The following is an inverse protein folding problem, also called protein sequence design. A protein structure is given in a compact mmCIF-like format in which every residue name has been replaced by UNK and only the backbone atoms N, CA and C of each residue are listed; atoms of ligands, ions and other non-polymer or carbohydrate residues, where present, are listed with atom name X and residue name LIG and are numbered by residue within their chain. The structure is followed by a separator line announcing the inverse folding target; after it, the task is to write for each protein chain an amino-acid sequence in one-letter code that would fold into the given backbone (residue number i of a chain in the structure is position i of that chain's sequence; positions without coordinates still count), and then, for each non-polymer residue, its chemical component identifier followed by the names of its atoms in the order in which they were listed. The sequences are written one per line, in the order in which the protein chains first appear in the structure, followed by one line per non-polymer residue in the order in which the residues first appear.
data_IF_739165260131
#
_entry.id   IF_739165260131
#
_cell.length_a   1.000
_cell.length_b   1.000
_cell.length_c   1.000
_cell.angle_alpha   90.00
_cell.angle_beta   90.00
_cell.angle_gamma   90.00
#
_symmetry.space_group_name_H-M   'P 1'
#
loop_
_entity.id
_entity.type
_entity.pdbx_description
1 polymer ?
#
# COMPACT_ATOMS: atom_id res chain seq x y z
N UNK A 1 -23.79 32.42 -21.33
CA UNK A 1 -22.83 32.55 -19.80
C UNK A 1 -22.28 34.19 -20.07
N UNK A 2 -21.88 34.50 -20.71
CA UNK A 2 -21.39 35.61 -21.07
C UNK A 2 -22.27 36.51 -20.99
N UNK A 3 -23.58 36.48 -21.59
CA UNK A 3 -24.77 37.75 -21.63
C UNK A 3 -25.57 37.87 -20.34
N UNK A 4 -25.63 36.57 -19.31
CA UNK A 4 -26.04 36.47 -17.97
C UNK A 4 -25.38 37.32 -17.31
N UNK A 5 -23.82 37.13 -17.08
CA UNK A 5 -22.58 38.16 -16.25
C UNK A 5 -22.67 39.78 -16.87
N UNK A 6 -22.67 39.78 -18.09
CA UNK A 6 -22.77 41.40 -18.90
C UNK A 6 -24.12 42.35 -18.16
N UNK A 7 -24.79 41.17 -18.09
CA UNK A 7 -26.48 41.93 -17.32
C UNK A 7 -26.01 42.11 -15.68
N UNK A 8 -25.77 41.31 -14.97
CA UNK A 8 -25.48 40.98 -13.95
C UNK A 8 -24.27 41.87 -12.55
N UNK A 9 -23.33 41.82 -13.91
CA UNK A 9 -22.24 42.53 -12.92
C UNK A 9 -21.96 44.27 -13.70
N UNK A 10 -23.05 44.65 -14.62
CA UNK A 10 -23.20 45.69 -15.67
C UNK A 10 -21.20 46.02 -16.18
N UNK A 11 -20.51 45.13 -16.25
CA UNK A 11 -19.27 44.97 -16.88
C UNK A 11 -19.48 44.65 -18.66
N UNK A 12 -18.49 44.97 -19.09
CA UNK A 12 -18.43 45.14 -20.66
C UNK A 12 -18.35 43.78 -21.36
N UNK A 13 -19.08 43.88 -22.69
CA UNK A 13 -19.03 41.81 -22.98
C UNK A 13 -17.51 41.81 -23.53
N UNK A 14 -16.25 43.13 -23.46
CA UNK A 14 -15.11 42.70 -24.35
C UNK A 14 -14.20 41.99 -22.85
N UNK A 15 -14.72 42.35 -21.38
CA UNK A 15 -14.11 42.02 -20.03
C UNK A 15 -13.81 40.80 -20.16
N UNK A 16 -14.86 39.83 -21.01
CA UNK A 16 -14.89 38.26 -20.57
C UNK A 16 -14.17 37.78 -22.10
N UNK A 17 -13.59 38.48 -23.01
CA UNK A 17 -12.97 37.78 -23.77
C UNK A 17 -11.70 37.01 -23.74
N UNK A 18 -11.27 37.23 -22.66
CA UNK A 18 -9.61 36.76 -21.96
C UNK A 18 -10.05 35.33 -21.15
N UNK A 19 -11.57 35.27 -20.85
CA UNK A 19 -12.40 34.51 -19.29
C UNK A 19 -12.36 33.19 -20.28
N UNK A 20 -11.54 32.41 -19.72
CA UNK A 20 -11.96 30.99 -20.66
C UNK A 20 -12.83 30.15 -19.97
N UNK A 21 -14.13 30.38 -20.44
CA UNK A 21 -15.18 29.33 -20.09
C UNK A 21 -14.89 27.90 -20.25
N UNK A 22 -14.81 27.37 -19.25
CA UNK A 22 -14.35 25.65 -18.57
C UNK A 22 -15.74 25.07 -18.42
N UNK A 23 -15.87 24.47 -19.53
CA UNK A 23 -17.26 23.55 -19.47
C UNK A 23 -17.00 22.56 -18.48
N UNK A 24 -18.24 21.99 -17.57
CA UNK A 24 -18.18 20.58 -16.77
C UNK A 24 -17.79 19.47 -17.68
N UNK A 25 -17.14 19.77 -18.75
CA UNK A 25 -16.63 18.44 -19.46
C UNK A 25 -15.23 18.96 -19.59
N UNK A 26 -14.40 20.23 -19.20
CA UNK A 26 -13.06 20.51 -19.50
C UNK A 26 -12.65 20.56 -18.22
N UNK A 27 -12.86 19.29 -17.68
CA UNK A 27 -12.47 19.01 -16.08
C UNK A 27 -10.52 18.37 -16.87
N UNK A 28 -9.55 18.72 -15.92
CA UNK A 28 -8.70 17.69 -16.35
C UNK A 28 -8.65 17.09 -15.26
N UNK A 29 -7.88 15.75 -15.67
CA UNK A 29 -7.59 14.40 -14.84
C UNK A 29 -7.04 15.19 -13.44
N UNK A 30 -7.07 14.24 -12.45
CA UNK A 30 -6.70 14.72 -11.20
C UNK A 30 -4.67 13.84 -11.87
N UNK A 31 -3.88 14.41 -11.17
CA UNK A 31 -2.53 14.61 -10.92
C UNK A 31 -1.84 13.60 -10.09
N UNK A 32 -1.48 12.31 -10.47
CA UNK A 32 -0.73 11.71 -9.73
C UNK A 32 0.49 12.22 -8.67
N UNK A 33 0.99 12.00 -7.64
CA UNK A 33 1.69 12.44 -6.79
C UNK A 33 3.34 11.50 -7.34
N UNK A 34 4.38 12.81 -7.65
CA UNK A 34 5.57 11.83 -7.80
C UNK A 34 5.97 10.75 -6.76
N UNK A 35 7.20 10.18 -6.82
CA UNK A 35 8.03 9.93 -5.86
C UNK A 35 8.53 11.02 -4.68
N UNK A 36 9.18 12.43 -5.63
CA UNK A 36 9.55 13.32 -4.49
C UNK A 36 8.69 13.71 -3.96
N UNK A 37 7.44 14.01 -4.23
CA UNK A 37 5.84 14.49 -3.74
C UNK A 37 5.95 13.86 -2.53
N UNK A 38 5.68 12.21 -2.49
CA UNK A 38 5.66 11.15 -1.51
C UNK A 38 6.70 11.25 -0.48
N UNK A 39 7.81 11.43 -0.93
CA UNK A 39 8.98 11.35 0.26
C UNK A 39 8.79 12.82 1.00
N UNK A 40 8.20 13.83 0.70
CA UNK A 40 7.80 14.84 1.65
C UNK A 40 6.31 14.46 2.38
N UNK A 41 5.53 13.89 1.64
CA UNK A 41 4.20 14.17 2.20
C UNK A 41 3.85 12.49 3.01
N UNK A 42 4.37 11.76 3.06
CA UNK A 42 4.49 11.04 3.43
C UNK A 42 5.28 10.66 5.17
N UNK A 43 6.55 11.04 4.98
CA UNK A 43 6.88 11.05 6.50
C UNK A 43 6.54 12.60 7.32
N UNK A 44 6.45 13.33 6.86
CA UNK A 44 5.14 14.26 7.37
C UNK A 44 3.57 13.72 8.19
N UNK A 45 3.31 13.26 7.19
CA UNK A 45 2.10 12.47 8.32
C UNK A 45 1.98 11.67 8.80
N UNK A 46 3.08 10.70 8.87
CA UNK A 46 3.12 9.43 9.71
C UNK A 46 4.26 10.16 10.71
N UNK A 47 4.60 10.98 10.65
CA UNK A 47 5.84 11.63 12.04
C UNK A 47 4.27 12.20 12.81
N UNK A 48 3.42 13.15 12.27
CA UNK A 48 2.51 13.91 13.05
C UNK A 48 1.40 12.83 13.39
N UNK A 49 0.56 11.69 12.93
CA UNK A 49 0.06 10.97 13.59
C UNK A 49 0.60 9.83 14.45
N UNK A 50 2.29 9.61 14.46
CA UNK A 50 2.81 8.85 15.37
C UNK A 50 3.10 9.50 16.75
N UNK A 51 2.99 10.67 16.75
CA UNK A 51 3.53 11.80 17.76
C UNK A 51 2.17 12.28 18.25
N UNK A 52 1.27 12.52 18.26
CA UNK A 52 -0.22 12.65 18.30
C UNK A 52 -0.48 11.68 18.73
N UNK A 53 -1.20 10.42 18.09
CA UNK A 53 -1.14 9.45 19.11
C UNK A 53 -0.16 8.65 20.07
N UNK A 54 1.01 8.76 20.17
CA UNK A 54 1.51 8.43 21.61
C UNK A 54 0.88 9.62 22.88
N UNK A 55 0.41 10.63 22.61
CA UNK A 55 0.39 11.71 23.27
C UNK A 55 -0.89 11.61 23.74
N UNK A 56 -1.82 10.96 22.87
CA UNK A 56 -3.34 10.65 22.83
C UNK A 56 -3.71 9.55 24.05
N UNK A 57 -2.74 8.55 23.75
CA UNK A 57 -2.92 7.13 24.50
C UNK A 57 -2.49 7.27 25.56
N UNK A 58 -1.49 8.46 26.17
CA UNK A 58 -0.94 8.53 27.49
C UNK A 58 -2.20 9.18 28.41
N UNK A 59 -3.11 10.21 27.59
CA UNK A 59 -4.40 11.37 28.28
C UNK A 59 -5.61 10.94 27.47
N UNK A 60 -6.23 10.33 27.20
CA UNK A 60 -7.08 10.29 25.98
C UNK A 60 -8.22 11.47 26.48
N UNK A 61 -8.59 11.27 28.31
CA UNK A 61 -9.65 12.04 28.72
C UNK A 61 -9.34 14.06 28.92
N UNK A 62 -8.17 13.98 28.72
CA UNK A 62 -7.50 15.56 28.54
C UNK A 62 -7.89 16.32 27.21
N UNK A 63 -7.46 15.29 26.46
CA UNK A 63 -7.53 15.72 24.25
C UNK A 63 -8.93 15.38 23.92
N UNK A 64 -9.89 14.40 24.62
CA UNK A 64 -11.44 14.80 24.47
C UNK A 64 -12.09 15.66 24.71
N UNK A 65 -11.93 15.91 26.27
CA UNK A 65 -12.35 17.21 26.72
C UNK A 65 -12.13 18.54 26.21
N UNK A 66 -10.54 19.17 25.54
CA UNK A 66 -10.24 20.06 25.15
C UNK A 66 -11.13 20.75 24.19
N UNK A 67 -11.01 21.93 24.52
CA UNK A 67 -11.65 22.90 24.02
C UNK A 67 -10.87 23.37 22.70
N UNK A 68 -11.68 23.93 21.57
CA UNK A 68 -11.01 23.92 20.34
C UNK A 68 -9.62 25.07 20.14
N UNK A 69 -9.65 25.81 20.81
CA UNK A 69 -8.38 26.95 21.26
C UNK A 69 -7.13 26.31 22.32
N UNK A 70 -7.18 25.08 23.12
CA UNK A 70 -6.71 24.97 24.04
C UNK A 70 -5.67 24.32 23.07
N UNK A 71 -4.08 24.12 23.23
CA UNK A 71 -2.85 23.33 22.60
C UNK A 71 -3.30 22.57 23.62
N UNK A 72 -3.39 21.08 23.03
CA UNK A 72 -3.30 20.05 24.53
C UNK A 72 -2.27 18.69 24.06
N UNK A 73 -1.73 18.97 22.47
CA UNK A 73 -1.00 18.26 22.00
C UNK A 73 0.15 19.11 21.56
N UNK A 74 1.79 18.30 21.43
CA UNK A 74 2.94 18.93 20.78
C UNK A 74 3.61 18.21 19.73
N UNK A 75 3.72 19.21 18.72
CA UNK A 75 4.40 18.00 17.09
C UNK A 75 5.84 18.78 16.86
N UNK A 76 6.79 18.21 16.85
CA UNK A 76 8.01 18.17 15.99
C UNK A 76 8.51 17.95 15.10
N UNK A 77 8.56 18.83 14.31
CA UNK A 77 8.75 18.61 13.00
C UNK A 77 10.08 19.22 12.70
N UNK A 78 10.96 18.90 11.64
CA UNK A 78 12.59 19.57 11.64
C UNK A 78 13.16 20.30 12.53
N UNK A 79 13.25 19.97 13.60
CA UNK A 79 13.81 20.72 14.63
C UNK A 79 13.09 21.68 15.70
N UNK A 80 11.37 21.92 14.84
CA UNK A 80 10.85 23.03 15.55
C UNK A 80 9.21 22.67 16.02
N UNK A 81 9.53 23.36 17.30
CA UNK A 81 8.11 22.60 18.19
C UNK A 81 6.92 23.32 17.84
N UNK A 82 5.34 22.84 17.61
CA UNK A 82 4.70 23.02 17.18
C UNK A 82 3.52 22.83 18.30
N UNK A 83 2.72 23.61 18.58
CA UNK A 83 1.74 23.67 19.71
C UNK A 83 0.06 23.06 19.10
N UNK A 84 -0.28 22.33 19.37
CA UNK A 84 -1.77 21.70 18.28
C UNK A 84 -2.91 21.57 19.73
N UNK A 85 -3.63 22.51 19.11
CA UNK A 85 -5.19 23.12 19.32
C UNK A 85 -5.99 22.23 18.40
N UNK A 86 -7.07 21.33 19.10
CA UNK A 86 -7.94 20.19 18.13
C UNK A 86 -6.28 18.99 17.49
N UNK A 87 -6.06 18.79 18.48
CA UNK A 87 -5.03 17.59 18.05
C UNK A 87 -5.68 16.28 17.91
N UNK A 88 -6.62 16.12 18.20
CA UNK A 88 -7.33 14.91 17.53
C UNK A 88 -7.58 15.13 16.30
N UNK A 89 -8.34 16.01 15.48
CA UNK A 89 -9.02 16.03 14.29
C UNK A 89 -7.69 16.31 13.69
N UNK A 90 -6.67 17.11 13.70
CA UNK A 90 -5.21 17.03 13.25
C UNK A 90 -4.65 15.71 12.65
N UNK A 91 -4.91 14.75 14.21
CA UNK A 91 -3.94 13.47 14.00
C UNK A 91 -5.02 12.50 13.07
N UNK A 92 -6.26 12.60 13.30
CA UNK A 92 -7.11 11.84 12.31
C UNK A 92 -7.24 12.59 11.31
N UNK A 93 -7.56 13.79 10.83
CA UNK A 93 -6.93 14.00 9.10
C UNK A 93 -5.77 13.27 8.78
N UNK A 94 -4.85 13.69 9.27
CA UNK A 94 -3.07 12.38 9.18
C UNK A 94 -3.67 11.15 8.72
N UNK A 95 -3.93 10.62 9.42
CA UNK A 95 -4.89 9.01 9.20
C UNK A 95 -5.92 9.16 8.14
N UNK A 96 -6.67 9.83 8.28
CA UNK A 96 -7.15 10.15 6.70
C UNK A 96 -6.60 9.66 5.42
N UNK A 97 -5.20 10.85 5.34
CA UNK A 97 -4.31 11.10 3.92
C UNK A 97 -3.76 9.48 4.12
N UNK A 98 -3.09 8.93 5.07
CA UNK A 98 -2.46 7.93 5.26
C UNK A 98 -3.52 6.57 4.86
N UNK A 99 -4.29 6.57 5.25
CA UNK A 99 -5.85 5.89 4.69
C UNK A 99 -5.84 5.50 3.12
N UNK A 100 -5.87 7.14 3.01
CA UNK A 100 -6.20 7.20 1.20
C UNK A 100 -4.98 6.99 0.32
N UNK A 101 -3.58 6.95 1.31
CA UNK A 101 -2.39 6.48 0.39
C UNK A 101 -2.11 4.72 0.24
N UNK A 102 -2.93 3.92 1.69
CA UNK A 102 -2.67 2.52 1.52
C UNK A 102 -3.35 1.94 0.85
N UNK A 103 -4.69 2.21 0.79
CA UNK A 103 -5.59 2.10 -0.06
C UNK A 103 -6.49 2.26 -1.01
N UNK A 104 -5.75 3.59 -1.18
CA UNK A 104 -6.67 4.09 -2.61
C UNK A 104 -7.88 4.85 -3.03
N UNK A 105 -8.34 4.33 -1.88
CA UNK A 105 -10.28 4.57 -1.71
C UNK A 105 -10.22 6.27 -2.13
N UNK A 106 -11.18 6.70 -2.58
CA UNK A 106 -11.62 7.94 -2.51
C UNK A 106 -12.38 8.37 -1.07
N UNK A 107 -12.50 9.70 -1.25
CA UNK A 107 -13.03 10.41 0.29
C UNK A 107 -14.28 9.79 0.89
N UNK A 108 -15.42 9.17 -0.04
CA UNK A 108 -16.54 8.96 0.10
C UNK A 108 -16.96 7.54 0.40
N UNK A 109 -15.95 7.01 0.37
CA UNK A 109 -15.79 5.18 0.73
C UNK A 109 -14.84 5.61 2.26
N UNK A 110 -13.89 6.43 2.65
CA UNK A 110 -12.73 6.31 3.79
C UNK A 110 -14.05 6.85 4.71
N UNK A 111 -14.83 8.33 4.62
CA UNK A 111 -15.62 8.55 5.42
C UNK A 111 -17.07 7.59 6.29
N UNK A 112 -16.80 6.16 5.04
CA UNK A 112 -18.18 5.48 5.47
C UNK A 112 -17.70 4.10 6.20
N UNK A 113 -16.26 3.77 6.13
CA UNK A 113 -15.56 2.45 6.92
C UNK A 113 -16.16 2.31 8.40
N UNK A 114 -16.68 1.98 8.79
CA UNK A 114 -17.10 1.34 10.55
C UNK A 114 -15.45 0.71 10.76
N UNK A 115 -15.88 0.94 11.94
CA UNK A 115 -14.92 0.10 13.03
C UNK A 115 -15.17 -1.48 12.46
N UNK A 116 -14.12 -2.07 12.42
CA UNK A 116 -14.24 -3.71 11.70
C UNK A 116 -14.32 -4.30 13.46
N UNK A 117 -15.76 -4.93 12.84
CA UNK A 117 -15.62 -6.30 14.17
C UNK A 117 -14.68 -7.38 14.55
N UNK A 118 -14.23 -7.49 13.05
CA UNK A 118 -13.39 -8.84 13.17
C UNK A 118 -12.08 -8.45 12.00
N UNK A 119 -11.29 -9.30 12.99
CA UNK A 119 -10.00 -9.35 11.61
C UNK A 119 -10.57 -10.90 10.86
N UNK A 120 -10.62 -11.01 9.86
CA UNK A 120 -11.01 -12.22 8.89
C UNK A 120 -11.20 -13.35 9.64
N UNK A 121 -12.07 -14.41 9.75
CA UNK A 121 -12.04 -15.51 10.21
C UNK A 121 -11.29 -16.48 9.26
N UNK A 122 -10.27 -16.29 8.45
CA UNK A 122 -9.39 -17.25 7.60
C UNK A 122 -8.19 -17.26 8.25
N UNK A 123 -7.51 -18.40 8.37
CA UNK A 123 -6.57 -18.78 9.44
C UNK A 123 -5.41 -18.61 9.05
N UNK A 124 -5.04 -17.73 7.95
CA UNK A 124 -3.39 -17.66 7.43
C UNK A 124 -3.10 -16.02 7.33
N UNK A 125 -4.15 -15.04 6.84
CA UNK A 125 -3.54 -13.79 7.36
C UNK A 125 -4.51 -12.90 7.98
N UNK A 126 -3.81 -12.00 9.06
CA UNK A 126 -4.46 -10.64 9.32
C UNK A 126 -5.77 -9.90 8.98
N UNK A 127 -5.99 -9.99 7.78
CA UNK A 127 -7.10 -9.16 6.81
C UNK A 127 -8.08 -7.97 7.63
N UNK A 128 -7.94 -6.89 7.80
CA UNK A 128 -9.54 -5.90 7.99
C UNK A 128 -9.88 -5.90 6.63
N UNK A 129 -11.08 -6.68 6.56
CA UNK A 129 -11.84 -6.18 5.86
C UNK A 129 -13.05 -4.89 6.52
N UNK A 130 -13.19 -4.08 5.36
CA UNK A 130 -14.11 -3.00 5.55
C UNK A 130 -15.17 -2.62 4.58
N UNK A 131 -16.52 -2.89 4.97
CA UNK A 131 -17.37 -2.83 3.78
C UNK A 131 -17.52 -1.22 3.68
N UNK A 132 -17.83 -0.72 2.84
CA UNK A 132 -18.03 0.92 2.39
C UNK A 132 -19.23 1.17 1.29
N UNK A 133 -20.75 1.14 1.25
CA UNK A 133 -21.65 0.80 0.73
C UNK A 133 -21.77 2.24 0.13
N UNK A 134 -21.94 2.56 -1.03
CA UNK A 134 -21.94 3.44 -2.35
C UNK A 134 -23.36 3.56 -2.27
N UNK A 135 -24.28 4.20 -1.93
CA UNK A 135 -25.60 4.47 -2.15
C UNK A 135 -26.19 4.73 -3.97
N UNK A 136 -25.17 5.51 -4.25
CA UNK A 136 -25.57 6.28 -6.18
C UNK A 136 -25.28 4.87 -6.99
N UNK A 137 -24.30 4.03 -6.91
CA UNK A 137 -24.16 2.72 -7.36
C UNK A 137 -25.04 1.47 -6.34
N UNK A 138 -25.43 1.58 -5.70
CA UNK A 138 -26.15 0.32 -5.14
C UNK A 138 -25.26 -0.63 -4.46
N UNK A 139 -24.00 -0.39 -3.95
CA UNK A 139 -23.34 -1.00 -4.08
C UNK A 139 -22.33 -1.27 -2.77
N UNK A 140 -22.07 -2.41 -2.10
CA UNK A 140 -21.39 -2.32 -1.17
C UNK A 140 -19.36 -2.78 -1.71
N UNK A 141 -18.60 -1.61 -1.73
CA UNK A 141 -16.90 -1.82 -1.97
C UNK A 141 -16.51 -2.64 -0.85
N UNK A 142 -15.54 -3.26 -0.34
CA UNK A 142 -14.58 -3.90 0.56
C UNK A 142 -13.65 -3.37 0.27
N UNK A 143 -13.08 -2.55 1.64
CA UNK A 143 -11.71 -1.67 1.66
C UNK A 143 -10.97 -2.94 2.66
N UNK A 144 -9.73 -3.44 2.30
CA UNK A 144 -9.25 -4.26 2.38
C UNK A 144 -7.82 -4.13 2.87
N UNK A 145 -7.69 -3.91 4.10
CA UNK A 145 -5.90 -3.70 4.42
C UNK A 145 -5.00 -5.16 5.52
N UNK A 146 -4.43 -5.26 4.47
CA UNK A 146 -3.61 -6.93 4.85
C UNK A 146 -2.19 -6.80 4.09
N UNK A 147 -1.51 -7.68 4.30
CA UNK A 147 -0.51 -8.16 3.45
C UNK A 147 -0.95 -8.23 1.90
N UNK A 148 -1.15 -6.97 1.22
CA UNK A 148 -1.59 -7.23 -0.14
C UNK A 148 -0.18 -7.54 -1.45
N UNK A 149 -0.47 -8.16 -2.15
CA UNK A 149 0.19 -8.20 -3.60
C UNK A 149 0.77 -7.20 -4.06
N UNK A 150 0.66 -5.78 -3.55
CA UNK A 150 0.84 -4.41 -4.28
C UNK A 150 1.80 -3.78 -2.91
N UNK A 151 2.24 -4.74 -2.14
CA UNK A 151 3.72 -4.18 -0.99
C UNK A 151 3.45 -2.78 -0.05
N UNK A 152 2.20 -3.43 0.37
CA UNK A 152 2.09 -1.90 1.47
C UNK A 152 3.37 -2.48 2.51
N UNK A 153 4.21 -1.39 3.14
CA UNK A 153 5.13 -1.51 4.17
C UNK A 153 4.41 -2.45 5.44
N UNK A 154 5.17 -3.08 5.76
CA UNK A 154 4.44 -3.87 7.62
C UNK A 154 4.22 -2.37 8.34
N UNK A 155 4.74 -1.10 8.29
CA UNK A 155 3.70 0.11 9.08
C UNK A 155 2.73 0.39 8.96
N UNK A 156 2.19 -0.11 7.58
CA UNK A 156 0.37 0.22 7.31
C UNK A 156 -0.43 -0.48 8.53
N UNK A 157 -0.25 -1.64 8.74
CA UNK A 157 -0.58 -2.62 9.80
C UNK A 157 -0.42 -1.71 11.30
N UNK A 158 0.66 -1.72 11.47
CA UNK A 158 0.75 -0.86 13.04
C UNK A 158 0.14 0.47 13.19
N UNK A 159 0.15 1.00 11.93
CA UNK A 159 -0.51 2.04 11.50
C UNK A 159 -2.22 1.97 11.57
N UNK A 160 -3.06 0.92 11.26
CA UNK A 160 -4.27 0.78 11.32
C UNK A 160 -4.76 0.46 12.55
N UNK A 161 -3.48 -0.45 13.19
CA UNK A 161 -4.25 -1.07 14.80
C UNK A 161 -4.31 0.28 15.45
N UNK A 162 -3.12 1.19 15.82
CA UNK A 162 -2.93 2.56 16.40
C UNK A 162 -4.57 2.79 16.07
N UNK A 163 -4.69 3.23 14.74
CA UNK A 163 -5.61 4.10 14.38
C UNK A 163 -7.20 3.61 15.30
N UNK A 164 -7.09 1.96 14.40
CA UNK A 164 -8.41 1.64 15.26
C UNK A 164 -8.65 1.42 16.67
N UNK A 165 -7.59 1.63 17.40
CA UNK A 165 -6.94 1.69 18.74
C UNK A 165 -7.77 3.11 19.49
N UNK A 166 -6.85 4.06 19.07
CA UNK A 166 -7.85 6.05 18.65
C UNK A 166 -8.60 5.84 18.67
N UNK A 167 -9.51 5.64 17.51
CA UNK A 167 -11.03 4.71 17.14
C UNK A 167 -11.90 4.80 18.09
N UNK A 168 -11.55 3.25 18.71
CA UNK A 168 -12.35 3.04 19.85
C UNK A 168 -12.31 3.86 21.15
N UNK A 169 -11.05 4.09 21.11
CA UNK A 169 -10.83 5.21 22.67
C UNK A 169 -11.56 6.44 22.47
N UNK A 170 -11.82 7.04 21.85
CA UNK A 170 -13.31 8.03 21.55
C UNK A 170 -14.45 7.76 21.71
N UNK A 171 -14.66 6.75 21.41
CA UNK A 171 -15.91 6.44 21.51
C UNK A 171 -15.71 5.71 22.84
N UNK A 172 -17.00 5.92 23.99
CA UNK A 172 -17.15 4.75 25.32
C UNK A 172 -17.77 4.00 24.49
N UNK A 173 -17.74 2.57 25.48
CA UNK A 173 -18.06 1.17 25.32
C UNK A 173 -19.07 1.24 24.65
N UNK A 174 -19.74 1.68 25.22
CA UNK A 174 -21.69 1.23 25.48
C UNK A 174 -22.25 2.26 24.22
N UNK A 175 -22.34 2.98 23.28
CA UNK A 175 -22.19 3.62 22.29
C UNK A 175 -21.97 3.55 20.68
N UNK A 176 -22.92 2.87 19.92
CA UNK A 176 -22.99 2.51 18.99
C UNK A 176 -22.38 1.32 17.82
N UNK A 177 -22.77 0.26 17.78
CA UNK A 177 -22.48 -0.60 16.88
C UNK A 177 -22.19 -0.29 15.05
N UNK A 178 -22.11 1.23 14.97
CA UNK A 178 -22.58 1.59 13.66
C UNK A 178 -21.14 2.69 13.89
N UNK A 179 -20.33 3.28 14.60
CA UNK A 179 -19.49 4.23 14.89
C UNK A 179 -18.74 3.90 13.52
N UNK A 180 -18.02 5.17 12.90
CA UNK A 180 -17.05 5.09 11.75
C UNK A 180 -15.84 4.77 12.22
N UNK A 181 -14.82 4.79 11.57
CA UNK A 181 -13.31 4.72 11.81
C UNK A 181 -12.74 5.66 12.10
N UNK A 182 -13.44 6.96 11.42
CA UNK A 182 -12.49 8.09 11.05
C UNK A 182 -13.46 8.61 11.79
N UNK A 183 -13.26 9.08 13.12
CA UNK A 183 -13.74 10.48 14.12
C UNK A 183 -12.73 11.45 14.08
N UNK A 184 -13.75 12.47 15.21
CA UNK A 184 -12.99 13.29 15.87
C UNK A 184 -13.97 13.64 17.21
N UNK A 185 -12.92 14.16 18.11
CA UNK A 185 -13.49 14.84 19.38
C UNK A 185 -13.20 15.99 19.44
N UNK A 186 -14.19 17.01 20.33
CA UNK A 186 -13.71 18.14 20.69
C UNK A 186 -14.66 18.50 21.90
N UNK A 187 -14.46 18.83 22.94
CA UNK A 187 -15.20 19.38 23.83
C UNK A 187 -16.32 18.36 24.50
N UNK A 188 -15.91 17.18 24.26
CA UNK A 188 -16.31 15.80 25.05
C UNK A 188 -17.87 15.46 23.73
N UNK A 189 -17.43 16.38 22.82
CA UNK A 189 -18.71 16.05 21.71
C UNK A 189 -17.20 14.90 20.86
N UNK A 190 -18.27 14.11 20.30
CA UNK A 190 -17.42 12.89 18.95
C UNK A 190 -18.62 13.20 18.41
N UNK A 191 -17.82 13.30 16.86
CA UNK A 191 -18.40 12.93 15.72
C UNK A 191 -17.82 12.80 14.44
N UNK A 192 -18.54 11.85 13.39
CA UNK A 192 -17.51 11.61 12.67
C UNK A 192 -16.61 12.89 11.85
N UNK A 193 -15.05 12.02 11.26
CA UNK A 193 -14.49 13.60 10.63
C UNK A 193 -15.22 13.75 8.67
N UNK A 194 -14.92 14.90 8.38
CA UNK A 194 -15.49 15.02 7.68
C UNK A 194 -15.06 15.89 6.34
N UNK A 195 -15.45 16.19 5.24
CA UNK A 195 -14.44 17.27 4.15
C UNK A 195 -14.10 18.49 4.63
N UNK A 196 -14.56 18.89 5.73
CA UNK A 196 -14.58 20.49 6.21
C UNK A 196 -13.63 20.44 7.10
N UNK A 197 -13.49 19.23 7.88
CA UNK A 197 -12.03 19.22 8.73
C UNK A 197 -10.87 19.01 8.26
N UNK A 198 -10.62 18.32 7.01
CA UNK A 198 -9.92 18.30 6.00
C UNK A 198 -9.45 19.69 5.20
N UNK A 199 -10.48 20.29 5.31
CA UNK A 199 -9.92 21.37 4.47
C UNK A 199 -9.60 22.47 5.22
N UNK A 200 -10.18 22.50 6.42
CA UNK A 200 -9.43 23.07 7.66
C UNK A 200 -7.84 22.96 8.02
N UNK A 201 -8.20 21.59 8.36
CA UNK A 201 -6.63 20.97 8.60
C UNK A 201 -5.84 21.58 7.37
N UNK A 202 -5.74 21.14 6.11
CA UNK A 202 -4.98 21.84 4.86
C UNK A 202 -4.46 23.14 5.34
N UNK A 203 -5.85 24.00 4.66
CA UNK A 203 -5.77 25.73 4.81
C UNK A 203 -5.40 26.34 5.83
N UNK A 204 -5.79 25.98 7.07
CA UNK A 204 -5.59 26.75 8.20
C UNK A 204 -4.63 26.65 9.49
N UNK A 205 -4.01 25.25 8.75
CA UNK A 205 -2.87 24.70 9.70
C UNK A 205 -1.95 24.36 9.15
N UNK A 206 -1.88 23.01 7.99
CA UNK A 206 -0.58 22.60 7.20
C UNK A 206 -0.20 23.55 6.31
N UNK A 207 -0.85 24.63 5.52
CA UNK A 207 -0.61 25.41 4.34
C UNK A 207 0.07 26.92 5.53
N UNK A 208 -0.31 27.02 6.56
CA UNK A 208 -0.02 28.30 7.22
C UNK A 208 1.75 27.83 7.86
N UNK A 209 1.42 26.74 8.18
CA UNK A 209 2.89 26.32 8.72
C UNK A 209 4.16 25.76 8.35
N UNK A 210 3.76 24.89 6.79
CA UNK A 210 4.69 24.11 6.41
C UNK A 210 4.65 24.37 4.98
N UNK A 211 6.16 24.83 4.15
CA UNK A 211 5.80 25.11 2.86
C UNK A 211 6.66 23.53 2.37
N UNK A 212 5.73 22.97 1.41
CA UNK A 212 6.04 21.82 0.69
C UNK A 212 5.88 22.32 -1.09
N UNK A 213 6.87 22.20 -1.84
CA UNK A 213 6.85 22.18 -2.97
C UNK A 213 6.77 20.88 -4.01
N UNK A 214 6.34 20.82 -4.76
CA UNK A 214 6.53 19.57 -6.12
C UNK A 214 7.62 20.18 -6.85
N UNK A 215 7.98 19.34 -7.83
CA UNK A 215 9.52 19.93 -8.68
C UNK A 215 9.29 20.93 -9.73
N UNK A 216 7.98 21.36 -9.44
CA UNK A 216 8.17 22.80 -10.49
C UNK A 216 7.96 23.82 -9.73
N UNK A 217 7.97 23.91 -8.44
CA UNK A 217 7.96 24.87 -7.49
C UNK A 217 6.74 25.46 -6.43
N UNK A 218 5.20 24.30 -7.77
CA UNK A 218 3.91 24.80 -6.98
C UNK A 218 3.65 24.51 -5.56
N UNK A 219 2.93 24.82 -5.19
CA UNK A 219 2.13 23.73 -3.69
C UNK A 219 2.12 22.53 -3.56
N UNK A 220 2.86 21.93 -3.05
CA UNK A 220 2.44 20.58 -2.60
C UNK A 220 1.85 20.44 -1.34
N UNK A 221 0.36 19.57 -1.74
CA UNK A 221 -0.70 19.23 -0.61
C UNK A 221 -0.96 18.19 -0.75
N UNK A 222 -1.73 17.51 0.55
CA UNK A 222 -2.11 15.88 0.30
C UNK A 222 -3.58 16.21 -0.50
N UNK A 223 -3.99 14.96 -0.97
CA UNK A 223 -5.54 15.16 -1.71
C UNK A 223 -5.25 13.96 -1.87
N UNK A 224 -6.57 13.35 -1.25
CA UNK A 224 -6.90 11.79 -1.32
C UNK A 224 -7.13 11.54 -2.77
N UNK A 225 -7.96 12.06 -3.92
CA UNK A 225 -7.77 12.39 -5.07
C UNK A 225 -6.31 11.72 -5.92
N UNK A 226 -5.12 12.72 -5.35
CA UNK A 226 -4.39 12.60 -6.13
C UNK A 226 -2.98 11.42 -5.68
N UNK A 227 -3.76 10.86 -3.97
CA UNK A 227 -3.20 9.16 -3.73
C UNK A 227 -3.89 8.49 -4.43
N UNK A 228 -4.75 8.52 -4.63
CA UNK A 228 -5.65 7.44 -5.61
C UNK A 228 -5.17 7.50 -7.28
N UNK A 229 -4.88 8.62 -7.88
CA UNK A 229 -4.21 8.51 -8.87
C UNK A 229 -3.01 8.04 -8.81
N UNK A 230 -2.46 8.25 -7.93
CA UNK A 230 -0.59 7.55 -7.89
C UNK A 230 -1.42 6.23 -8.11
N UNK A 231 -2.01 5.47 -7.17
CA UNK A 231 -2.62 3.87 -6.78
C UNK A 231 -2.62 3.93 -8.06
N UNK A 232 -3.67 4.11 -8.94
CA UNK A 232 -4.24 3.95 -10.05
C UNK A 232 -2.85 3.56 -11.35
N UNK A 233 -1.93 4.57 -11.21
CA UNK A 233 -0.55 4.27 -12.09
C UNK A 233 0.40 3.12 -11.96
N UNK A 234 0.27 3.38 -10.19
CA UNK A 234 1.32 2.06 -9.83
C UNK A 234 0.52 0.49 -10.06
N UNK A 235 -1.15 0.36 -9.94
CA UNK A 235 -1.20 -0.49 -10.37
C UNK A 235 -1.61 -0.83 -11.90
N UNK A 236 -1.90 -0.22 -12.65
CA UNK A 236 -1.56 0.10 -14.39
C UNK A 236 -0.18 -0.62 -14.54
N UNK A 237 0.80 0.21 -14.19
CA UNK A 237 2.16 -0.08 -14.56
C UNK A 237 2.60 -1.90 -13.77
N UNK A 238 2.13 -2.44 -12.68
CA UNK A 238 2.49 -3.55 -12.35
C UNK A 238 1.86 -4.74 -12.75
N UNK A 239 0.17 -4.37 -12.67
CA UNK A 239 -0.78 -5.40 -13.02
C UNK A 239 -1.54 -5.46 -13.73
N UNK A 240 -1.37 -3.90 -14.68
CA UNK A 240 -1.91 -3.14 -16.20
C UNK A 240 -3.44 -3.05 -15.62
N UNK A 241 -4.01 -2.48 -16.84
CA UNK A 241 -5.22 -1.50 -17.08
C UNK A 241 -6.72 -2.50 -16.40
N UNK A 242 -6.56 -3.77 -16.46
CA UNK A 242 -7.54 -4.71 -16.04
C UNK A 242 -7.80 -4.62 -14.37
N UNK A 243 -6.66 -4.90 -13.68
CA UNK A 243 -6.37 -4.78 -12.37
C UNK A 243 -6.95 -3.15 -11.71
N UNK A 244 -6.36 -2.50 -12.64
CA UNK A 244 -6.71 -1.24 -12.09
C UNK A 244 -8.21 -0.79 -12.09
N UNK A 245 -8.36 -1.27 -12.90
CA UNK A 245 -10.27 -1.29 -13.31
C UNK A 245 -11.20 -1.88 -11.88
N UNK A 246 -10.54 -3.52 -11.74
CA UNK A 246 -11.29 -3.77 -10.48
C UNK A 246 -10.78 -3.14 -8.88
N UNK A 247 -9.83 -2.25 -9.00
CA UNK A 247 -8.88 -1.90 -7.58
C UNK A 247 -9.79 -0.53 -7.65
N UNK A 248 -9.48 0.24 -8.50
CA UNK A 248 -10.54 1.66 -8.36
C UNK A 248 -11.98 1.61 -8.48
N UNK A 249 -12.28 0.09 -8.71
CA UNK A 249 -14.24 -0.07 -8.73
C UNK A 249 -15.04 1.32 -9.77
N UNK A 250 -14.34 1.46 -10.91
CA UNK A 250 -14.55 2.48 -11.66
C UNK A 250 -15.21 2.22 -12.88
N UNK A 251 -15.63 2.86 -13.81
CA UNK A 251 -16.28 2.44 -15.07
C UNK A 251 -14.94 2.97 -16.37
N UNK A 252 -14.93 2.35 -17.02
CA UNK A 252 -13.48 3.06 -18.46
C UNK A 252 -13.57 4.41 -18.97
N UNK A 253 -15.24 4.71 -18.79
CA UNK A 253 -15.16 5.79 -18.96
C UNK A 253 -15.06 7.05 -17.95
N UNK A 254 -14.86 6.64 -16.88
CA UNK A 254 -15.14 7.39 -15.67
C UNK A 254 -13.36 7.40 -15.08
N UNK A 255 -12.76 6.39 -15.60
CA UNK A 255 -11.09 6.39 -15.79
C UNK A 255 -10.90 7.44 -17.01
N UNK A 256 -11.29 7.50 -18.09
CA UNK A 256 -10.45 8.32 -19.00
C UNK A 256 -10.58 9.63 -18.68
N UNK A 257 -11.92 10.26 -18.08
CA UNK A 257 -12.13 11.29 -17.96
C UNK A 257 -11.57 12.15 -16.40
N UNK A 258 -10.94 11.31 -15.05
CA UNK A 258 -10.51 11.74 -14.20
C UNK A 258 -9.07 10.98 -13.89
N UNK A 259 -8.22 10.09 -14.68
CA UNK A 259 -7.59 9.04 -13.60
C UNK A 259 -6.54 8.85 -15.20
N UNK A 260 -6.00 9.45 -16.36
CA UNK A 260 -5.50 9.01 -17.69
C UNK A 260 -4.35 9.97 -17.57
N UNK A 261 -3.89 10.95 -17.27
CA UNK A 261 -2.85 11.77 -17.49
C UNK A 261 -1.89 11.79 -17.16
N UNK A 262 -1.91 10.73 -15.50
CA UNK A 262 -0.67 10.57 -14.48
C UNK A 262 0.23 11.97 -14.65
N UNK A 263 1.44 11.63 -13.82
CA UNK A 263 2.20 12.89 -13.51
C UNK A 263 2.47 13.83 -14.80
N UNK A 264 2.54 15.03 -15.34
CA UNK A 264 3.26 15.48 -16.53
C UNK A 264 4.47 15.63 -16.67
N UNK A 265 5.21 15.71 -15.57
CA UNK A 265 6.76 16.11 -15.69
C UNK A 265 7.20 14.42 -15.61
N UNK A 266 7.13 13.80 -15.45
CA UNK A 266 7.32 11.92 -15.06
C UNK A 266 6.75 11.38 -16.74
N UNK A 267 5.76 11.87 -17.19
CA UNK A 267 5.49 11.44 -18.48
C UNK A 267 6.53 12.46 -19.56
N UNK A 268 6.64 13.50 -19.52
CA UNK A 268 7.99 14.10 -20.34
C UNK A 268 9.20 13.60 -20.14
N UNK A 269 9.54 13.43 -18.89
CA UNK A 269 10.98 12.24 -18.58
C UNK A 269 10.47 10.88 -19.39
N UNK A 270 9.86 10.38 -19.10
CA UNK A 270 9.92 9.12 -19.75
C UNK A 270 9.81 9.10 -21.34
N UNK A 271 8.76 10.21 -21.87
CA UNK A 271 9.39 10.76 -22.88
C UNK A 271 10.60 11.19 -24.10
N UNK A 272 11.58 11.66 -23.04
CA UNK A 272 12.22 12.26 -23.44
C UNK A 272 13.41 11.06 -23.60
N UNK A 273 13.68 9.80 -22.35
CA UNK A 273 14.54 8.67 -22.65
C UNK A 273 14.52 8.21 -23.62
N UNK A 274 12.87 7.67 -23.81
CA UNK A 274 12.33 7.00 -25.33
C UNK A 274 12.60 7.13 -26.41
N UNK A 275 12.86 8.65 -26.62
CA UNK A 275 13.25 9.34 -27.99
C UNK A 275 14.80 9.58 -28.08
N UNK A 276 15.34 9.83 -26.78
CA UNK A 276 16.91 10.12 -26.71
C UNK A 276 17.33 8.67 -26.99
N UNK A 277 16.70 7.81 -26.31
CA UNK A 277 17.58 5.92 -26.85
C UNK A 277 17.09 6.07 -27.75
N UNK A 278 16.09 6.32 -28.73
CA UNK A 278 15.76 5.66 -30.14
C UNK A 278 16.43 6.51 -31.13
N UNK A 279 16.78 7.79 -30.82
CA UNK A 279 17.88 8.61 -31.34
C UNK A 279 19.28 8.31 -31.61
N UNK A 280 19.58 7.81 -30.55
CA UNK A 280 20.79 7.09 -30.90
C UNK A 280 21.02 6.04 -31.40
N UNK A 281 20.28 4.81 -30.54
CA UNK A 281 20.05 3.78 -31.75
C UNK A 281 19.88 4.36 -32.91
N UNK A 282 19.29 5.15 -33.86
CA UNK A 282 19.20 4.78 -35.15
C UNK A 282 20.82 5.54 -35.65
N UNK A 283 21.08 6.67 -34.95
CA UNK A 283 22.93 7.36 -35.30
C UNK A 283 23.87 6.46 -34.82
N UNK A 284 23.86 5.59 -34.12
CA UNK A 284 24.73 4.99 -33.97
C UNK A 284 24.56 3.38 -34.52
N UNK A 285 23.51 2.57 -35.15
CA UNK A 285 22.70 1.61 -35.27
C UNK A 285 23.35 0.28 -34.56
N UNK A 286 23.11 0.79 -32.93
CA UNK A 286 22.95 0.39 -31.89
C UNK A 286 22.04 -0.70 -31.13
N UNK A 287 21.63 -0.94 -30.59
CA UNK A 287 20.57 -2.31 -29.88
C UNK A 287 20.47 -1.38 -28.73
N UNK A 288 19.33 -0.95 -28.02
CA UNK A 288 18.62 -0.16 -27.49
C UNK A 288 19.51 -0.48 -26.23
N UNK A 289 19.77 -1.34 -25.24
CA UNK A 289 20.74 -1.17 -24.60
C UNK A 289 22.12 -0.40 -24.45
N UNK A 290 22.50 -1.19 -25.52
CA UNK A 290 23.93 -0.36 -25.94
C UNK A 290 23.73 1.45 -25.99
N UNK A 291 22.39 1.71 -26.62
CA UNK A 291 22.62 3.06 -26.78
C UNK A 291 21.78 3.79 -25.32
N UNK A 292 21.29 3.00 -24.90
CA UNK A 292 20.74 3.91 -23.52
C UNK A 292 22.07 3.49 -22.27
N UNK A 293 23.48 3.02 -22.51
CA UNK A 293 24.71 2.78 -21.86
C UNK A 293 25.25 3.97 -22.28
N UNK A 294 25.62 4.47 -23.60
CA UNK A 294 26.27 5.27 -24.65
C UNK A 294 25.80 6.60 -24.06
N UNK A 295 24.25 7.15 -23.79
CA UNK A 295 24.09 8.31 -22.98
C UNK A 295 24.00 8.23 -21.34
N UNK A 296 24.72 7.22 -20.96
CA UNK A 296 24.64 7.22 -19.14
C UNK A 296 23.94 7.01 -18.75
N UNK A 297 22.53 6.35 -19.36
CA UNK A 297 21.12 6.19 -18.86
C UNK A 297 21.12 4.97 -17.62
N UNK A 298 21.58 5.48 -16.79
CA UNK A 298 21.30 4.06 -15.76
C UNK A 298 20.42 3.48 -15.56
N UNK A 299 18.88 4.17 -15.21
CA UNK A 299 17.80 3.66 -14.71
C UNK A 299 17.37 4.82 -15.73
N UNK A 300 15.85 4.19 -16.50
CA UNK A 300 14.80 5.18 -16.71
C UNK A 300 14.05 5.71 -15.83
N UNK A 301 13.60 7.22 -16.10
CA UNK A 301 12.24 7.81 -15.48
C UNK A 301 11.28 7.08 -14.96
N UNK A 302 10.64 5.76 -15.61
CA UNK A 302 9.60 5.28 -15.96
C UNK A 302 9.88 4.67 -14.44
N UNK A 303 10.99 3.41 -14.37
CA UNK A 303 11.76 2.32 -13.23
C UNK A 303 11.77 3.54 -12.25
N UNK A 304 12.70 4.80 -12.14
CA UNK A 304 12.84 5.34 -10.94
C UNK A 304 11.79 6.17 -10.24
N UNK A 305 10.75 6.05 -11.18
CA UNK A 305 9.01 6.91 -10.73
C UNK A 305 8.33 5.43 -9.96
N UNK A 306 8.40 4.54 -10.67
CA UNK A 306 7.42 3.38 -10.06
C UNK A 306 8.10 2.02 -8.97
N UNK A 307 9.43 2.23 -9.27
CA UNK A 307 10.90 1.20 -8.13
C UNK A 307 9.47 1.53 -6.70
N UNK A 308 9.36 0.01 -6.60
CA UNK A 308 8.73 -0.45 -4.88
C UNK A 308 10.16 -0.40 -4.14
N UNK A 309 9.93 0.32 -3.05
CA UNK A 309 10.48 0.19 -1.80
C UNK A 309 11.04 -1.25 -1.06
N UNK A 310 10.77 -1.99 -1.57
CA UNK A 310 11.31 -3.42 -1.72
C UNK A 310 11.86 -3.34 -3.11
N UNK A 311 13.13 -3.97 -3.28
CA UNK A 311 13.70 -4.51 -4.45
C UNK A 311 12.35 -6.15 -4.66
N UNK A 312 12.90 -5.83 -6.07
CA UNK A 312 11.83 -7.04 -6.48
C UNK A 312 11.93 -8.33 -6.41
N UNK A 313 11.37 -8.29 -5.06
CA UNK A 313 11.34 -9.89 -3.97
C UNK A 313 10.45 -9.90 -3.80
N UNK A 314 9.84 -11.25 -4.32
CA UNK A 314 8.53 -11.53 -3.85
C UNK A 314 8.36 -12.36 -3.17
N UNK A 315 8.12 -11.89 -1.63
CA UNK A 315 7.96 -12.89 -0.68
C UNK A 315 7.37 -14.41 -1.03
N UNK A 316 8.11 -15.70 -0.76
CA UNK A 316 7.57 -16.96 -0.76
C UNK A 316 6.97 -17.31 0.91
N UNK A 317 6.07 -18.27 0.95
CA UNK A 317 5.04 -18.61 1.76
C UNK A 317 6.15 -19.29 3.28
N UNK A 318 7.18 -19.78 2.52
CA UNK A 318 8.78 -20.59 3.14
C UNK A 318 9.45 -19.53 3.98
N UNK A 319 8.58 -18.43 4.29
CA UNK A 319 9.78 -17.67 4.67
C UNK A 319 11.16 -16.68 4.29
N UNK A 320 11.01 -17.36 3.06
CA UNK A 320 11.82 -16.38 1.97
C UNK A 320 11.63 -15.59 1.05
N UNK A 321 12.46 -15.12 0.32
CA UNK A 321 11.87 -14.23 -1.08
C UNK A 321 12.75 -14.14 -2.21
N UNK A 322 11.97 -14.24 -3.42
CA UNK A 322 12.41 -14.66 -4.80
C UNK A 322 13.28 -13.43 -5.52
N UNK A 323 14.38 -12.91 -6.29
CA UNK A 323 14.74 -11.95 -6.76
C UNK A 323 14.05 -12.30 -8.38
N UNK A 324 13.46 -13.19 -9.09
CA UNK A 324 13.37 -13.28 -9.90
C UNK A 324 11.66 -14.77 -10.70
N UNK A 325 10.62 -14.21 -9.71
CA UNK A 325 9.60 -14.50 -9.55
C UNK A 325 9.14 -15.11 -11.02
N UNK A 326 9.16 -14.45 -11.71
CA UNK A 326 9.08 -14.58 -12.82
C UNK A 326 10.08 -15.00 -14.13
N UNK A 327 11.28 -15.77 -14.03
CA UNK A 327 12.34 -16.60 -14.53
C UNK A 327 11.94 -17.53 -14.94
N UNK A 328 13.14 -18.31 -15.01
CA UNK A 328 13.04 -19.54 -16.17
C UNK A 328 12.25 -20.46 -15.65
N UNK A 329 12.36 -20.85 -14.13
CA UNK A 329 11.47 -21.49 -13.16
C UNK A 329 10.03 -21.31 -13.29
N UNK A 330 9.57 -20.20 -13.45
CA UNK A 330 8.10 -20.19 -13.66
C UNK A 330 7.38 -20.25 -14.89
N UNK A 331 8.45 -20.41 -15.99
CA UNK A 331 8.08 -20.82 -17.15
C UNK A 331 7.09 -22.22 -17.03
N UNK A 332 7.70 -23.26 -16.70
CA UNK A 332 7.11 -24.43 -15.82
C UNK A 332 5.71 -24.44 -15.34
N UNK A 333 5.20 -23.73 -14.13
CA UNK A 333 4.20 -23.04 -14.30
C UNK A 333 3.03 -22.78 -14.68
N UNK A 334 3.61 -21.46 -15.21
CA UNK A 334 2.79 -21.05 -16.61
C UNK A 334 2.36 -21.85 -17.66
N UNK A 335 2.99 -22.70 -17.96
CA UNK A 335 2.81 -23.62 -19.15
C UNK A 335 2.00 -24.44 -18.54
N UNK A 336 2.06 -24.98 -17.27
CA UNK A 336 1.02 -25.98 -16.85
C UNK A 336 -0.24 -25.40 -16.68
N UNK A 337 -0.49 -24.40 -16.25
CA UNK A 337 -1.67 -23.41 -15.69
C UNK A 337 -2.78 -23.45 -17.09
N UNK A 338 -1.58 -22.86 -18.37
CA UNK A 338 -2.05 -22.77 -19.72
C UNK A 338 -2.76 -23.96 -20.16
N UNK A 339 -1.75 -25.15 -19.88
CA UNK A 339 -2.89 -26.44 -20.29
C UNK A 339 -4.06 -26.90 -19.53
N UNK A 340 -4.37 -26.30 -18.02
CA UNK A 340 -5.39 -26.63 -17.62
C UNK A 340 -6.12 -25.43 -17.91
N UNK A 341 -5.78 -24.65 -18.61
CA UNK A 341 -6.75 -23.60 -18.88
C UNK A 341 -7.76 -22.61 -17.48
N UNK A 342 -6.02 -22.49 -16.45
CA UNK A 342 -6.29 -22.02 -15.19
C UNK A 342 -6.10 -20.54 -15.44
N UNK A 343 -5.35 -20.01 -17.37
CA UNK A 343 -4.74 -18.46 -17.14
C UNK A 343 -5.34 -18.30 -18.85
N UNK A 344 -5.03 -17.28 -18.68
CA UNK A 344 -5.49 -16.28 -20.39
C UNK A 344 -3.71 -16.53 -21.17
N UNK A 345 -4.17 -16.43 -22.42
CA UNK A 345 -2.85 -16.16 -23.16
C UNK A 345 -2.72 -14.55 -23.20
N UNK A 346 -1.09 -14.88 -22.55
CA UNK A 346 -0.50 -14.06 -22.05
C UNK A 346 -0.44 -13.54 -21.12
N UNK A 347 -0.50 -14.50 -19.59
CA UNK A 347 -0.61 -14.65 -18.54
C UNK A 347 0.62 -14.99 -17.95
N UNK A 348 1.12 -15.36 -16.99
CA UNK A 348 2.51 -15.91 -16.53
C UNK A 348 1.88 -15.72 -14.76
N UNK A 349 2.35 -17.15 -14.54
CA UNK A 349 2.87 -16.93 -13.02
C UNK A 349 3.63 -17.17 -12.48
N UNK A 350 3.98 -16.83 -11.03
CA UNK A 350 5.16 -16.59 -10.50
C UNK A 350 5.57 -18.07 -9.99
N UNK A 351 7.04 -18.92 -10.18
CA UNK A 351 7.59 -19.77 -8.98
C UNK A 351 6.99 -20.27 -8.23
N UNK A 352 5.83 -21.55 -8.11
CA UNK A 352 5.33 -21.43 -6.67
C UNK A 352 5.86 -22.98 -5.77
N UNK A 353 7.00 -23.50 -6.25
CA UNK A 353 8.09 -24.58 -5.67
C UNK A 353 8.44 -24.22 -4.12
N UNK A 354 7.88 -24.15 -3.33
CA UNK A 354 8.35 -23.86 -1.68
C UNK A 354 9.34 -24.69 -1.50
N UNK A 355 9.76 -25.93 -1.77
CA UNK A 355 10.53 -26.56 -1.41
C UNK A 355 12.19 -26.80 -2.73
N UNK A 356 11.76 -26.07 -3.46
CA UNK A 356 12.62 -26.33 -4.68
C UNK A 356 13.66 -24.67 -4.95
N UNK A 357 13.04 -24.02 -3.72
CA UNK A 357 13.53 -22.61 -2.92
C UNK A 357 14.81 -22.71 -2.53
N UNK A 358 14.83 -23.68 -1.59
CA UNK A 358 16.27 -24.11 -1.04
C UNK A 358 17.47 -24.95 -1.55
N UNK A 359 18.29 -23.72 -2.16
CA UNK A 359 19.72 -24.32 -2.85
C UNK A 359 19.10 -23.45 -4.56
N UNK A 360 17.88 -22.87 -4.38
CA UNK A 360 17.57 -21.92 -5.45
C UNK A 360 19.09 -20.54 -5.57
N UNK A 361 19.31 -20.23 -6.91
CA UNK A 361 20.52 -19.00 -6.68
C UNK A 361 19.21 -17.55 -6.60
N UNK A 362 18.72 -17.98 -6.81
CA UNK A 362 17.03 -16.47 -6.60
C UNK A 362 16.52 -16.76 -5.41
N UNK A 363 16.89 -17.59 -4.29
CA UNK A 363 16.57 -16.98 -3.35
C UNK A 363 16.98 -16.31 -2.39
N UNK A 364 16.46 -15.64 -1.87
CA UNK A 364 16.95 -14.37 -0.49
C UNK A 364 16.21 -14.73 0.74
N UNK A 365 17.46 -14.81 1.68
CA UNK A 365 17.10 -14.41 3.00
C UNK A 365 16.66 -13.17 3.84
N UNK A 366 15.57 -12.26 3.84
CA UNK A 366 15.20 -11.35 4.05
C UNK A 366 15.38 -11.35 5.85
N UNK A 367 16.06 -11.01 6.72
CA UNK A 367 16.81 -10.71 7.86
C UNK A 367 15.60 -9.55 8.29
N UNK A 368 14.60 -10.29 8.83
CA UNK A 368 13.33 -9.33 9.68
C UNK A 368 12.89 -10.69 10.57
N UNK A 369 12.30 -10.33 11.91
CA UNK A 369 11.85 -11.31 12.74
C UNK A 369 10.70 -12.26 12.18
N UNK A 370 9.70 -11.36 11.29
CA UNK A 370 8.87 -11.84 10.41
C UNK A 370 8.96 -12.82 10.15
N UNK A 371 9.90 -12.77 8.81
CA UNK A 371 10.11 -13.50 7.55
C UNK A 371 11.49 -14.61 8.43
N UNK A 372 11.76 -14.66 9.23
CA UNK A 372 12.82 -15.36 10.37
C UNK A 372 11.60 -16.35 10.97
N UNK A 373 10.61 -15.79 11.57
CA UNK A 373 9.72 -16.92 12.15
C UNK A 373 8.54 -17.40 11.26
N UNK A 374 8.35 -17.18 9.75
CA UNK A 374 7.76 -17.64 8.98
C UNK A 374 8.61 -18.46 8.81
N UNK A 375 9.99 -18.53 8.38
CA UNK A 375 10.79 -19.77 8.07
C UNK A 375 10.80 -21.34 8.93
N UNK A 376 11.15 -20.14 10.64
CA UNK A 376 11.07 -21.07 11.38
C UNK A 376 9.77 -22.26 11.73
N UNK A 377 8.31 -21.39 11.54
CA UNK A 377 7.35 -22.26 11.09
C UNK A 377 7.39 -22.91 10.02
N UNK A 378 7.69 -22.68 8.97
CA UNK A 378 7.82 -23.84 8.04
C UNK A 378 8.61 -25.51 8.35
N UNK A 379 9.91 -24.66 8.77
CA UNK A 379 10.53 -25.51 9.58
C UNK A 379 10.29 -26.67 10.35
N UNK A 380 9.08 -26.44 11.11
CA UNK A 380 8.69 -26.61 12.58
C UNK A 380 7.45 -27.42 11.96
N UNK A 381 6.65 -26.80 10.86
CA UNK A 381 5.62 -27.68 10.18
C UNK A 381 5.80 -28.90 9.71
N UNK A 382 7.36 -28.70 8.43
CA UNK A 382 7.57 -29.70 8.07
C UNK A 382 8.14 -30.99 9.33
N UNK A 383 8.64 -30.79 10.34
CA UNK A 383 9.45 -31.82 10.80
C UNK A 383 8.08 -32.49 11.91
N UNK A 384 7.50 -31.40 12.29
CA UNK A 384 5.91 -32.32 12.55
C UNK A 384 4.96 -33.22 11.41
N UNK A 385 5.19 -32.80 10.43
CA UNK A 385 4.76 -33.58 9.62
C UNK A 385 5.11 -35.24 9.25
N UNK A 386 6.42 -35.15 10.15
CA UNK A 386 6.67 -36.64 10.24
C UNK A 386 5.97 -37.53 10.86
N UNK A 387 4.89 -37.05 12.00
CA UNK A 387 3.56 -37.73 13.16
C UNK A 387 2.69 -37.88 12.05
N UNK A 388 2.60 -37.72 10.89
CA UNK A 388 1.30 -37.52 9.78
C UNK A 388 1.79 -38.50 8.95
N UNK A 389 3.06 -38.62 8.27
CA UNK A 389 2.95 -39.64 7.41
C UNK A 389 3.13 -41.31 7.97
N UNK A 390 2.64 -41.40 6.96
CA UNK A 390 2.25 -43.40 6.54
C UNK A 390 3.86 -44.10 6.35
N UNK A 391 4.31 -43.23 5.80
CA UNK A 391 5.65 -43.54 5.62
C UNK A 391 7.08 -42.85 5.61
N UNK A 392 8.26 -43.18 6.98
CA UNK A 392 8.84 -42.26 7.30
C UNK A 392 10.01 -42.35 6.06
N UNK A 393 10.18 -43.43 5.30
CA UNK A 393 11.25 -43.23 4.21
C UNK A 393 11.01 -42.56 3.07
N UNK A 394 9.43 -42.15 2.59
CA UNK A 394 8.90 -41.30 1.98
C UNK A 394 8.84 -39.85 2.64
N UNK A 395 8.65 -39.56 3.65
CA UNK A 395 8.97 -38.38 4.76
C UNK A 395 10.60 -38.17 4.15
N UNK A 396 11.48 -38.64 4.81
CA UNK A 396 12.90 -38.48 4.39
C UNK A 396 13.04 -37.96 3.04
N UNK A 397 13.13 -39.05 2.32
CA UNK A 397 13.24 -38.69 0.69
C UNK A 397 12.65 -36.99 0.47
N UNK A 398 11.50 -36.77 0.56
CA UNK A 398 11.08 -35.39 0.22
C UNK A 398 11.58 -34.65 0.85
N UNK A 399 11.58 -34.64 2.37
CA UNK A 399 11.78 -32.93 3.26
C UNK A 399 13.27 -32.98 3.89
N UNK A 400 13.82 -34.12 4.42
CA UNK A 400 15.05 -34.43 5.25
C UNK A 400 16.12 -33.39 4.39
N UNK A 401 16.32 -32.99 2.78
CA UNK A 401 17.84 -32.63 2.01
C UNK A 401 17.25 -31.11 2.37
N UNK A 402 15.91 -30.33 2.73
CA UNK A 402 15.64 -29.15 2.84
C UNK A 402 15.56 -28.60 4.53
N UNK A 403 15.41 -29.53 5.40
CA UNK A 403 15.35 -29.03 6.80
C UNK A 403 17.24 -29.23 6.83
N UNK A 404 17.85 -30.00 6.60
CA UNK A 404 19.43 -29.77 6.52
C UNK A 404 20.25 -27.96 6.07
N UNK A 405 19.50 -27.99 4.54
CA UNK A 405 19.61 -26.89 4.22
C UNK A 405 19.43 -25.79 4.96
N UNK A 406 18.15 -25.94 5.53
CA UNK A 406 17.93 -24.69 6.41
C UNK A 406 18.62 -24.89 8.02
N UNK A 407 19.13 -25.70 8.14
CA UNK A 407 20.18 -26.08 9.27
C UNK A 407 21.33 -25.32 9.26
N UNK A 408 21.82 -26.00 7.94
CA UNK A 408 22.78 -25.77 7.92
C UNK A 408 23.55 -24.56 7.08
N UNK A 409 22.62 -24.23 6.54
CA UNK A 409 23.11 -23.07 5.36
C UNK A 409 22.55 -22.03 5.27
N UNK A 410 21.17 -22.10 6.42
CA UNK A 410 20.47 -20.57 6.52
C UNK A 410 20.62 -20.06 7.45
N UNK A 411 20.16 -20.68 9.00
CA UNK A 411 20.37 -20.47 10.24
C UNK A 411 21.11 -19.88 10.99
N UNK A 412 22.91 -20.32 10.25
CA UNK A 412 24.02 -19.67 10.64
C UNK A 412 24.29 -18.38 10.18
N UNK A 413 23.68 -18.20 9.06
CA UNK A 413 23.73 -16.94 8.44
C UNK A 413 23.16 -15.42 8.95
N UNK A 414 21.93 -15.85 9.95
CA UNK A 414 21.22 -14.73 10.47
C UNK A 414 21.56 -13.92 11.71
N UNK A 415 20.97 -12.77 11.39
CA UNK A 415 21.78 -11.90 13.11
C UNK A 415 20.83 -13.27 14.61
N UNK A 416 21.90 -13.54 15.26
CA UNK A 416 21.78 -13.95 16.24
C UNK A 416 20.47 -13.48 17.50
N UNK A 417 20.28 -11.72 17.10
CA UNK A 417 19.29 -11.04 17.91
C UNK A 417 18.12 -11.19 16.90
N UNK A 418 17.72 -11.39 15.67
CA UNK A 418 16.63 -11.53 15.29
C UNK A 418 15.85 -12.73 15.19
N UNK A 419 17.10 -14.13 15.04
CA UNK A 419 17.11 -14.88 15.17
C UNK A 419 16.24 -15.57 16.84
N UNK A 420 16.57 -15.09 17.87
CA UNK A 420 16.24 -14.69 18.65
C UNK A 420 14.98 -14.26 18.89
N UNK A 421 14.68 -13.08 18.54
CA UNK A 421 13.14 -12.78 18.73
C UNK A 421 12.40 -13.64 17.50
N UNK A 422 12.68 -13.86 16.70
CA UNK A 422 12.23 -14.75 16.13
C UNK A 422 11.44 -16.12 16.96
N UNK A 423 12.40 -17.22 17.17
CA UNK A 423 12.32 -18.12 18.26
C UNK A 423 11.16 -17.86 19.28
N UNK A 424 11.51 -16.59 19.96
CA UNK A 424 10.58 -15.89 21.61
C UNK A 424 9.23 -16.13 20.91
N UNK A 425 8.94 -15.47 19.53
CA UNK A 425 8.01 -15.65 18.68
C UNK A 425 7.22 -16.86 18.14
N UNK A 426 7.97 -17.63 18.41
CA UNK A 426 7.35 -18.96 17.40
C UNK A 426 6.76 -19.44 18.94
N UNK A 427 7.54 -19.29 20.07
CA UNK A 427 7.43 -19.99 21.58
C UNK A 427 5.91 -19.65 21.99
N UNK A 428 5.72 -18.14 22.14
CA UNK A 428 4.84 -17.49 22.71
C UNK A 428 3.82 -17.19 21.95
N UNK A 429 3.62 -16.81 20.45
CA UNK A 429 2.54 -17.13 19.48
C UNK A 429 2.22 -18.06 18.95
N UNK A 430 3.10 -19.15 18.68
CA UNK A 430 3.04 -20.45 17.33
C UNK A 430 3.79 -19.96 16.63
N UNK A 431 3.43 -21.09 15.37
CA UNK A 431 3.70 -21.09 14.08
C UNK A 431 3.38 -19.65 13.70
N UNK A 432 3.84 -19.33 12.47
CA UNK A 432 3.38 -17.81 11.82
C UNK A 432 1.95 -18.13 11.19
N UNK A 433 1.43 -17.34 10.96
CA UNK A 433 0.00 -17.56 10.23
C UNK A 433 0.11 -18.55 9.69
N UNK A 434 0.51 -18.16 8.11
CA UNK A 434 0.74 -19.20 6.79
C UNK A 434 0.77 -20.49 7.26
N UNK A 435 1.56 -21.30 8.78
CA UNK A 435 1.75 -22.40 9.03
C UNK A 435 1.36 -22.88 9.72
N UNK A 436 0.03 -22.03 10.90
CA UNK A 436 -0.58 -22.51 11.92
C UNK A 436 -1.89 -24.44 11.62
N UNK A 437 -1.70 -24.01 10.22
CA UNK A 437 -2.74 -24.83 10.37
C UNK A 437 -2.22 -26.70 9.46
N UNK A 438 -2.60 -27.29 10.02
CA UNK A 438 -2.00 -29.49 9.93
C UNK A 438 -2.58 -29.92 8.40
N UNK A 439 -3.64 -28.71 7.82
CA UNK A 439 -4.18 -28.96 6.55
C UNK A 439 -3.23 -28.57 5.70
N UNK A 440 -2.60 -27.12 5.85
CA UNK A 440 -1.67 -26.66 4.47
C UNK A 440 -0.85 -27.89 3.64
N UNK A 441 -0.22 -28.76 4.45
CA UNK A 441 0.66 -29.53 4.42
C UNK A 441 0.29 -30.31 3.20
N UNK A 442 -1.16 -30.91 3.24
CA UNK A 442 -1.61 -31.82 2.20
C UNK A 442 -0.88 -31.54 0.50
N UNK A 443 -1.02 -30.21 0.10
CA UNK A 443 -0.60 -29.77 -0.84
C UNK A 443 0.69 -29.56 -1.74
N UNK A 444 1.47 -29.81 -0.21
CA UNK A 444 2.97 -29.89 -0.78
C UNK A 444 3.54 -31.12 -1.58
N UNK A 445 2.50 -32.17 -1.23
CA UNK A 445 2.78 -33.64 -1.81
C UNK A 445 2.99 -33.85 -3.30
N UNK A 446 3.51 -34.39 -4.12
CA UNK A 446 2.92 -34.96 -5.40
C UNK A 446 1.84 -35.33 -5.09
N UNK A 447 0.93 -35.26 -5.74
CA UNK A 447 -0.15 -36.33 -6.27
C UNK A 447 0.28 -37.15 -7.31
N UNK A 448 0.21 -38.60 -6.47
CA UNK A 448 0.89 -39.65 -6.95
C UNK A 448 -0.54 -39.82 -8.56
N UNK A 449 -0.18 -40.57 -9.32
CA UNK A 449 -0.61 -40.65 -10.97
C UNK A 449 -1.31 -41.79 -10.13
N UNK A 450 -2.85 -41.35 -9.88
CA UNK A 450 -3.86 -43.02 -10.16
C UNK A 450 -3.33 -44.28 -11.26
N UNK A 451 -2.92 -45.27 -10.41
CA UNK A 451 -2.72 -46.58 -11.06
C UNK A 451 -4.09 -46.90 -11.92
#
# INVERSE_FOLDING_TARGET
MVALFTRYLALPHYYFNNVVVRNSRDIEPVEAYTRSDLNQLLPFLRALFKQTHRQFIDNPGKHISAHSGLPTMMFLWNGQQYSLCAGISKMMCAATYLMAYYTYANTSDLFKLKQPKNASTTTDELWYIMPAFKRRAFKTIYIEIGEHELEIPKYSFDFFNSLLSISKRILDENENENATLLQTALFNKVRPLSSSDLQVFRIYWLEKNFSFTDQTGRRLRPLISRFRETGAQLTSYHHGELANNIMLNNTPNTRKKHYSSGNKISNNGMMQDTLSIREEQIKSKVSTKEAQAKLDIKVLVIEAEYKTNLSQLSRTPNGGSCKAPFGEKSEKYTRKARQQKLINEGERLACADLLACFGCPEQVIVQSVSDIWCLLSFKTCIEESLYLHLDAAHYRKNFEKVILFIEEKIIPSINKSILKQAQVKLNDEGPHPAWDNNVSFLHLLPKTPNR
#
